data_IF_490979221939
#
_entry.id   IF_490979221939
#
_cell.length_a   1.000
_cell.length_b   1.000
_cell.length_c   1.000
_cell.angle_alpha   90.00
_cell.angle_beta   90.00
_cell.angle_gamma   90.00
#
_symmetry.space_group_name_H-M   'P 1'
#
loop_
_entity.id
_entity.type
_entity.pdbx_description
1 polymer ?
#
# COMPACT_ATOMS: atom_id res chain seq x y z
N UNK A 1 -53.50 29.11 3.26
CA UNK A 1 -53.22 29.05 1.98
C UNK A 1 -51.87 29.48 2.12
N UNK A 2 -50.71 28.96 1.00
CA UNK A 2 -49.44 29.22 0.58
C UNK A 2 -49.30 30.73 0.97
N UNK A 3 -47.68 31.34 1.57
CA UNK A 3 -47.20 32.06 0.63
C UNK A 3 -45.89 31.78 1.20
N UNK A 4 -45.20 31.17 0.62
CA UNK A 4 -43.52 31.47 -0.04
C UNK A 4 -42.27 31.74 1.00
N UNK A 5 -41.43 30.29 1.30
CA UNK A 5 -40.26 30.33 1.58
C UNK A 5 -39.64 31.50 0.60
N UNK A 6 -38.90 32.33 0.96
CA UNK A 6 -37.67 32.64 0.33
C UNK A 6 -36.43 31.93 0.26
N UNK A 7 -36.15 31.37 -0.87
CA UNK A 7 -35.43 31.11 -1.48
C UNK A 7 -33.87 31.78 -1.39
N UNK A 8 -32.78 31.44 -0.76
CA UNK A 8 -31.24 32.70 -0.79
C UNK A 8 -30.61 31.42 -1.52
N UNK A 9 -30.11 31.57 -2.79
CA UNK A 9 -29.09 31.20 -2.84
C UNK A 9 -27.58 31.03 -2.74
N UNK A 10 -27.09 31.05 -1.43
CA UNK A 10 -26.03 31.44 -1.20
C UNK A 10 -24.68 29.91 -1.87
N UNK A 11 -24.53 30.09 -2.76
CA UNK A 11 -23.54 29.37 -3.63
C UNK A 11 -22.27 29.84 -3.11
N UNK A 12 -21.69 29.61 -2.04
CA UNK A 12 -20.42 29.41 -1.51
C UNK A 12 -20.20 28.01 -2.25
N UNK A 13 -19.25 28.37 -3.41
CA UNK A 13 -18.49 26.69 -3.97
C UNK A 13 -17.10 26.82 -3.05
N UNK A 14 -17.03 25.77 -2.73
CA UNK A 14 -15.74 25.71 -1.81
C UNK A 14 -14.51 26.05 -2.90
N UNK A 15 -13.10 26.84 -2.53
CA UNK A 15 -12.03 27.69 -2.84
C UNK A 15 -11.27 26.53 -3.54
N UNK A 16 -11.34 26.11 -4.63
CA UNK A 16 -10.73 25.17 -5.19
C UNK A 16 -9.04 25.15 -5.02
N UNK A 17 -8.38 24.52 -3.83
CA UNK A 17 -6.80 24.67 -3.28
C UNK A 17 -6.40 24.79 -4.58
N UNK A 18 -5.40 25.18 -5.41
CA UNK A 18 -4.55 24.87 -6.46
C UNK A 18 -3.70 23.78 -5.87
N UNK A 19 -3.39 22.64 -6.09
CA UNK A 19 -2.35 21.26 -5.80
C UNK A 19 -0.88 22.30 -6.21
N UNK A 20 -0.14 22.20 -5.40
CA UNK A 20 1.25 22.95 -5.90
C UNK A 20 1.75 21.78 -5.91
N UNK A 21 2.94 21.34 -6.25
CA UNK A 21 3.58 20.25 -6.71
C UNK A 21 4.89 20.79 -5.89
N UNK A 22 5.30 20.24 -4.74
CA UNK A 22 6.39 20.78 -4.38
C UNK A 22 7.75 20.31 -5.14
N UNK A 23 8.57 21.16 -5.49
CA UNK A 23 9.62 21.18 -6.50
C UNK A 23 10.57 20.77 -5.61
N UNK A 24 11.36 19.29 -5.68
CA UNK A 24 12.23 19.25 -4.56
C UNK A 24 13.26 19.70 -4.57
N UNK A 25 13.46 21.04 -3.48
CA UNK A 25 15.17 21.27 -3.45
C UNK A 25 16.31 20.31 -3.56
N UNK A 26 17.04 20.47 -3.80
CA UNK A 26 18.26 20.11 -4.62
C UNK A 26 18.58 19.51 -2.84
N UNK A 27 19.01 18.55 -2.06
CA UNK A 27 19.54 18.61 -0.98
C UNK A 27 20.55 17.92 -1.13
N UNK A 28 21.86 18.43 -0.92
CA UNK A 28 23.68 18.13 -1.38
C UNK A 28 23.30 16.42 -0.80
N UNK A 29 24.38 15.63 -1.49
CA UNK A 29 24.68 14.28 -1.07
C UNK A 29 24.82 14.05 0.04
N UNK A 30 24.18 13.87 1.14
CA UNK A 30 24.57 12.96 2.22
C UNK A 30 24.79 11.25 2.15
N UNK A 31 26.07 10.90 2.26
CA UNK A 31 26.63 9.59 1.51
C UNK A 31 25.15 8.56 2.07
N UNK A 32 24.78 7.78 1.14
CA UNK A 32 24.16 6.97 0.88
C UNK A 32 24.51 5.96 2.32
N UNK A 33 23.66 6.25 3.28
CA UNK A 33 23.42 5.43 4.58
C UNK A 33 22.15 4.29 4.06
N UNK A 34 22.30 2.64 4.78
CA UNK A 34 21.11 1.86 3.66
C UNK A 34 19.97 2.29 4.07
N UNK A 35 19.09 2.28 3.36
CA UNK A 35 17.96 2.25 3.52
C UNK A 35 17.06 1.45 4.60
N UNK A 36 16.74 2.19 5.46
CA UNK A 36 16.41 2.02 6.73
C UNK A 36 15.26 0.62 6.47
N UNK A 37 16.00 -0.46 7.03
CA UNK A 37 15.35 -2.11 6.94
C UNK A 37 13.43 -1.91 7.46
N UNK A 38 13.53 -1.59 8.46
CA UNK A 38 11.93 -1.33 8.81
C UNK A 38 11.51 0.20 8.88
N UNK A 39 10.06 0.33 8.81
CA UNK A 39 9.37 2.05 8.61
C UNK A 39 9.13 2.41 10.05
N UNK A 40 9.52 1.23 11.05
CA UNK A 40 8.75 1.69 12.69
C UNK A 40 9.93 1.69 13.39
N UNK A 41 10.12 2.81 14.37
CA UNK A 41 11.43 3.09 15.18
C UNK A 41 10.96 2.19 16.49
N UNK A 42 12.20 1.54 17.16
CA UNK A 42 11.94 1.24 18.53
C UNK A 42 10.95 1.55 19.41
N UNK A 43 10.31 0.91 19.91
CA UNK A 43 9.45 1.18 20.82
C UNK A 43 7.89 2.01 20.51
N UNK A 44 8.10 1.70 19.72
CA UNK A 44 6.72 2.51 18.81
C UNK A 44 5.62 1.90 19.42
N UNK A 45 4.22 2.24 19.56
CA UNK A 45 2.89 1.11 19.72
C UNK A 45 2.43 0.85 18.65
N UNK A 46 2.39 -0.36 18.22
CA UNK A 46 1.69 -0.76 17.25
C UNK A 46 -0.01 -0.94 17.86
N UNK A 47 -0.47 0.05 17.19
CA UNK A 47 -2.05 -0.11 17.43
C UNK A 47 -3.17 -0.77 16.53
N UNK A 48 -4.11 -1.55 17.38
CA UNK A 48 -4.81 -2.54 16.69
C UNK A 48 -4.44 -4.02 16.43
N UNK A 49 -3.10 -4.49 17.14
CA UNK A 49 -2.45 -5.73 17.41
C UNK A 49 -2.90 -6.32 18.53
N UNK A 50 -3.18 -5.32 19.54
CA UNK A 50 -4.00 -5.84 20.85
C UNK A 50 -5.71 -6.45 20.25
N UNK A 51 -5.57 -7.61 20.59
CA UNK A 51 -7.28 -8.05 20.25
C UNK A 51 -8.34 -8.10 21.83
N UNK A 52 -7.12 -8.51 22.71
CA UNK A 52 -7.75 -8.92 23.83
C UNK A 52 -7.65 -7.00 24.79
N UNK A 53 -9.11 -6.74 25.59
CA UNK A 53 -8.95 -5.68 26.53
C UNK A 53 -7.96 -5.09 27.77
N UNK A 54 -6.82 -6.79 28.16
CA UNK A 54 -6.30 -6.55 29.55
C UNK A 54 -4.51 -7.09 28.95
N UNK A 55 -4.46 -6.80 28.24
CA UNK A 55 -2.94 -6.85 27.63
C UNK A 55 -2.46 -5.66 26.90
N UNK A 56 -1.00 -5.85 27.61
CA UNK A 56 -0.17 -4.67 27.63
C UNK A 56 -0.09 -4.40 26.47
N UNK A 57 0.52 -2.62 26.19
CA UNK A 57 0.17 -2.48 24.74
C UNK A 57 1.59 -3.11 23.95
N UNK A 58 1.20 -3.59 22.58
CA UNK A 58 2.62 -4.32 21.91
C UNK A 58 3.64 -2.82 21.68
N UNK A 59 4.86 -3.37 21.63
CA UNK A 59 5.79 -2.31 21.37
C UNK A 59 6.71 -2.84 20.30
N UNK A 60 7.08 -1.98 19.52
CA UNK A 60 7.92 -2.54 18.88
C UNK A 60 9.44 -2.97 18.89
N UNK A 61 10.12 -3.85 19.05
CA UNK A 61 11.45 -4.39 19.29
C UNK A 61 12.48 -3.66 18.04
N UNK A 62 13.17 -3.18 18.13
CA UNK A 62 14.46 -2.79 17.31
C UNK A 62 14.93 -4.55 16.74
N UNK A 63 15.13 -3.84 15.07
CA UNK A 63 15.19 -4.24 14.06
C UNK A 63 16.55 -5.68 14.07
N UNK A 64 17.19 -5.90 14.87
CA UNK A 64 18.04 -6.37 15.43
C UNK A 64 17.78 -7.82 16.12
N UNK A 65 16.32 -7.89 17.00
CA UNK A 65 15.65 -8.62 17.58
C UNK A 65 14.43 -9.47 16.59
N UNK A 66 14.44 -9.05 15.70
CA UNK A 66 13.64 -9.58 15.08
C UNK A 66 14.33 -10.69 14.04
N UNK A 67 13.85 -12.01 13.78
CA UNK A 67 14.21 -12.98 12.72
C UNK A 67 14.86 -12.57 11.37
N UNK A 68 16.02 -12.42 10.60
CA UNK A 68 16.33 -12.77 9.77
C UNK A 68 15.25 -12.69 8.53
N UNK A 69 14.56 -14.10 8.60
CA UNK A 69 13.76 -14.08 7.67
C UNK A 69 12.71 -13.46 7.14
N UNK A 70 12.67 -12.31 8.38
CA UNK A 70 11.08 -11.06 8.19
C UNK A 70 11.46 -10.60 6.82
N UNK A 71 13.12 -9.66 7.25
CA UNK A 71 13.34 -9.31 5.61
C UNK A 71 13.49 -9.23 4.83
N UNK A 72 13.66 -10.96 4.62
CA UNK A 72 13.05 -11.80 3.10
C UNK A 72 12.22 -11.64 2.79
N UNK A 73 10.96 -11.37 3.50
CA UNK A 73 9.51 -11.49 2.84
C UNK A 73 9.21 -11.02 1.89
N UNK A 74 9.89 -9.46 1.35
CA UNK A 74 9.23 -8.68 0.13
C UNK A 74 10.15 -8.82 -0.95
N UNK A 75 11.30 -9.56 -0.35
CA UNK A 75 11.98 -10.36 -1.90
C UNK A 75 11.00 -10.79 -2.91
N UNK A 76 11.56 -10.58 -3.79
CA UNK A 76 10.44 -11.44 -4.88
C UNK A 76 10.81 -12.62 -5.17
N UNK A 77 9.88 -13.72 -5.09
CA UNK A 77 10.12 -14.98 -4.79
C UNK A 77 9.85 -15.45 -6.31
N UNK A 78 11.35 -15.45 -7.07
CA UNK A 78 11.70 -16.44 -8.53
C UNK A 78 11.68 -17.52 -8.26
N UNK A 79 10.11 -18.45 -8.75
CA UNK A 79 10.31 -19.23 -9.26
C UNK A 79 10.83 -19.87 -10.43
N UNK A 80 11.68 -21.07 -10.40
CA UNK A 80 13.23 -21.48 -11.18
C UNK A 80 12.11 -22.60 -11.73
N UNK A 81 13.10 -22.53 -13.20
CA UNK A 81 12.17 -23.46 -14.11
C UNK A 81 12.28 -24.63 -13.89
N UNK A 82 11.55 -25.41 -12.93
CA UNK A 82 11.26 -26.95 -12.78
C UNK A 82 10.73 -27.68 -13.71
N UNK A 83 11.24 -27.76 -14.89
CA UNK A 83 10.68 -28.56 -15.84
C UNK A 83 9.14 -28.66 -16.61
N UNK A 84 8.81 -29.49 -17.27
CA UNK A 84 7.39 -29.11 -17.75
C UNK A 84 6.07 -30.12 -16.87
N UNK A 85 5.53 -29.05 -16.86
CA UNK A 85 4.47 -29.10 -15.41
C UNK A 85 4.82 -28.54 -13.77
N UNK A 86 6.06 -27.81 -14.04
CA UNK A 86 6.45 -27.75 -12.66
C UNK A 86 5.88 -26.01 -12.19
N UNK A 87 6.18 -25.56 -10.95
CA UNK A 87 5.27 -24.79 -10.36
C UNK A 87 5.51 -23.23 -11.23
N UNK A 88 6.70 -23.30 -11.57
CA UNK A 88 6.77 -21.61 -12.60
C UNK A 88 5.65 -21.89 -14.01
N UNK A 89 5.72 -22.91 -14.39
CA UNK A 89 4.84 -23.12 -15.14
C UNK A 89 3.25 -22.65 -15.17
N UNK A 90 2.69 -24.00 -14.30
CA UNK A 90 1.70 -23.31 -13.44
C UNK A 90 0.88 -22.34 -13.29
N UNK A 91 2.04 -21.12 -12.81
CA UNK A 91 1.81 -20.29 -11.99
C UNK A 91 1.70 -19.12 -13.20
N UNK A 92 2.64 -19.56 -14.23
CA UNK A 92 2.55 -18.11 -15.57
C UNK A 92 1.71 -18.92 -16.45
N UNK A 93 0.89 -20.04 -16.34
CA UNK A 93 -0.65 -20.46 -17.43
C UNK A 93 -1.87 -19.93 -16.60
N UNK A 94 -1.55 -19.63 -14.92
CA UNK A 94 -2.98 -18.82 -13.98
C UNK A 94 -2.49 -18.00 -14.66
N UNK A 95 -1.90 -17.14 -14.76
CA UNK A 95 -1.43 -15.41 -14.89
C UNK A 95 -1.97 -14.79 -15.77
N UNK A 96 -1.80 -15.90 -17.17
CA UNK A 96 -1.93 -15.65 -18.80
C UNK A 96 -3.84 -15.63 -18.66
N UNK A 97 -4.11 -16.80 -17.38
CA UNK A 97 -5.18 -17.04 -17.64
C UNK A 97 -6.39 -15.86 -17.44
N UNK A 98 -6.05 -15.41 -15.95
CA UNK A 98 -6.45 -14.02 -15.59
C UNK A 98 -6.72 -13.37 -16.81
N UNK A 99 -5.65 -12.43 -17.30
CA UNK A 99 -5.85 -11.77 -18.12
C UNK A 99 -6.24 -12.02 -19.22
N UNK A 100 -6.45 -12.67 -20.26
CA UNK A 100 -7.53 -13.63 -21.01
C UNK A 100 -8.69 -13.40 -20.61
N UNK A 101 -9.26 -13.45 -19.14
CA UNK A 101 -10.44 -13.62 -18.62
C UNK A 101 -11.01 -12.31 -18.63
N UNK A 102 -9.98 -11.66 -18.15
CA UNK A 102 -10.18 -9.33 -17.68
C UNK A 102 -10.57 -8.98 -19.29
N UNK A 103 -9.24 -9.59 -20.08
CA UNK A 103 -9.59 -8.73 -21.36
C UNK A 103 -11.48 -9.31 -22.24
N UNK A 104 -11.13 -10.24 -22.05
CA UNK A 104 -12.38 -11.12 -22.44
C UNK A 104 -13.80 -10.52 -21.66
N UNK A 105 -13.71 -9.99 -20.38
CA UNK A 105 -14.78 -9.29 -19.52
C UNK A 105 -14.92 -7.68 -20.31
N UNK A 106 -13.69 -7.54 -20.05
CA UNK A 106 -13.61 -5.84 -20.54
C UNK A 106 -14.21 -5.39 -22.17
N UNK A 107 -14.21 -6.75 -22.86
CA UNK A 107 -14.47 -6.14 -24.27
C UNK A 107 -16.07 -6.44 -24.40
N UNK A 108 -16.98 -7.66 -23.13
CA UNK A 108 -17.90 -7.47 -23.07
C UNK A 108 -18.89 -6.12 -22.31
N UNK A 109 -17.77 -5.42 -21.78
CA UNK A 109 -18.85 -4.59 -20.98
C UNK A 109 -18.77 -3.41 -21.17
N UNK A 110 -18.31 -2.93 -22.75
CA UNK A 110 -18.44 -1.71 -23.41
C UNK A 110 -19.84 -2.02 -24.44
#
# INVERSE_FOLDING_TARGET
>A
MSLLRAFRPSCLRPLCKTRSYATKAATKPAAAEPEPKSSCPPNTVLVGVNYLKDQPPVLALPDEEYPDWLWKLLEKKELPYDGPGGKAEKVRLRKENRQRIREQNFLKTQ
#
